data_IF_491354872186
#
_entry.id   IF_491354872186
#
_cell.length_a   1.000
_cell.length_b   1.000
_cell.length_c   1.000
_cell.angle_alpha   90.00
_cell.angle_beta   90.00
_cell.angle_gamma   90.00
#
_symmetry.space_group_name_H-M   'P 1'
#
loop_
_entity.id
_entity.type
_entity.pdbx_description
1 polymer ?
#
# COMPACT_ATOMS: atom_id res chain seq x y z
N UNK A 1 22.51 53.14 36.50
CA UNK A 1 21.67 52.42 37.40
C UNK A 1 20.56 52.32 36.24
N UNK A 2 20.72 51.01 35.63
CA UNK A 2 20.47 49.66 35.68
C UNK A 2 18.76 49.39 35.46
N UNK A 3 18.49 48.87 34.85
CA UNK A 3 19.00 47.99 33.37
C UNK A 3 18.06 47.68 32.78
N UNK A 4 18.15 47.37 31.17
CA UNK A 4 17.51 46.85 30.33
C UNK A 4 17.01 45.47 30.27
N UNK A 5 15.79 45.13 30.59
CA UNK A 5 15.67 43.85 30.73
C UNK A 5 15.85 43.08 29.16
N UNK A 6 16.62 42.95 28.47
CA UNK A 6 16.39 42.21 27.03
C UNK A 6 15.94 40.74 27.54
N UNK A 7 14.92 40.35 27.33
CA UNK A 7 13.91 39.10 27.54
C UNK A 7 13.84 38.16 26.17
N UNK A 8 15.05 37.05 26.23
CA UNK A 8 15.49 36.22 25.53
C UNK A 8 13.98 35.42 25.14
N UNK A 9 13.32 35.28 23.94
CA UNK A 9 12.16 34.40 23.60
C UNK A 9 13.02 33.37 23.01
N UNK A 10 13.36 32.16 23.65
CA UNK A 10 13.78 30.62 22.75
C UNK A 10 12.33 30.73 21.89
N UNK A 11 12.12 31.04 20.69
CA UNK A 11 11.08 29.77 20.04
C UNK A 11 11.81 29.00 19.87
N UNK A 12 11.25 27.24 20.48
CA UNK A 12 11.32 26.61 20.26
C UNK A 12 11.12 25.83 18.72
N UNK A 13 11.78 25.96 17.83
CA UNK A 13 11.41 25.40 16.56
C UNK A 13 11.11 23.74 17.15
N UNK A 14 10.24 23.33 17.35
CA UNK A 14 9.50 21.87 16.68
C UNK A 14 9.62 22.07 14.98
N UNK A 15 10.55 21.73 14.43
CA UNK A 15 10.84 20.98 13.22
C UNK A 15 9.95 19.51 14.07
N UNK A 16 8.64 19.96 13.17
CA UNK A 16 7.57 18.81 13.33
C UNK A 16 7.99 17.85 12.45
N UNK A 17 9.27 16.97 12.27
CA UNK A 17 8.98 16.00 10.78
C UNK A 17 7.58 14.91 11.08
N UNK A 18 6.98 15.83 10.17
CA UNK A 18 5.49 15.42 9.83
C UNK A 18 5.81 13.91 9.19
N UNK A 19 5.38 12.94 9.58
CA UNK A 19 5.61 11.69 9.06
C UNK A 19 4.24 11.65 7.98
N UNK A 20 4.89 11.72 6.66
CA UNK A 20 3.48 12.29 5.68
C UNK A 20 2.86 10.79 5.57
N UNK A 21 1.95 11.24 5.86
CA UNK A 21 1.04 9.60 5.92
C UNK A 21 0.90 9.42 4.25
N UNK A 22 1.81 8.37 3.56
CA UNK A 22 1.58 7.69 2.42
C UNK A 22 -0.01 7.23 2.23
N UNK A 23 -0.74 7.55 1.23
CA UNK A 23 -1.86 7.14 0.68
C UNK A 23 -2.31 6.14 -0.06
N UNK A 24 -2.60 5.23 -0.09
CA UNK A 24 -3.04 3.90 -0.87
C UNK A 24 -4.20 4.29 -1.70
N UNK A 25 -4.31 4.53 -2.53
CA UNK A 25 -5.68 4.67 -3.58
C UNK A 25 -6.41 3.54 -4.53
N UNK A 26 -7.40 2.51 -4.10
CA UNK A 26 -7.53 1.08 -4.71
C UNK A 26 -8.74 1.46 -5.32
N UNK A 27 -8.51 1.26 -6.41
CA UNK A 27 -9.60 1.16 -7.59
C UNK A 27 -10.22 0.13 -8.34
N UNK A 28 -11.22 -0.02 -8.11
CA UNK A 28 -11.90 -0.99 -9.01
C UNK A 28 -11.86 -1.09 -10.61
N UNK A 29 -11.30 -1.47 -11.36
CA UNK A 29 -11.32 -0.95 -13.00
C UNK A 29 -12.19 -2.44 -13.84
N UNK A 30 -12.53 -3.35 -13.03
CA UNK A 30 -12.89 -4.66 -13.06
C UNK A 30 -14.43 -3.95 -13.55
N UNK A 31 -14.71 -5.07 -14.34
CA UNK A 31 -16.66 -4.82 -14.65
C UNK A 31 -17.21 -5.31 -13.63
N UNK A 32 -17.24 -6.09 -12.24
CA UNK A 32 -18.01 -7.01 -11.78
C UNK A 32 -17.64 -5.97 -10.04
N UNK A 33 -18.08 -5.98 -9.22
CA UNK A 33 -17.93 -5.43 -8.15
C UNK A 33 -16.75 -6.95 -7.31
N UNK A 34 -16.06 -5.82 -6.61
CA UNK A 34 -14.98 -6.51 -5.96
C UNK A 34 -14.88 -5.98 -4.04
N UNK A 35 -14.43 -7.30 -3.44
CA UNK A 35 -14.18 -6.99 -1.97
C UNK A 35 -12.62 -6.84 -2.09
N UNK A 36 -12.06 -5.71 -1.89
CA UNK A 36 -10.64 -5.00 -1.64
C UNK A 36 -10.55 -5.29 -0.02
N UNK A 37 -9.21 -5.84 -0.56
CA UNK A 37 -9.05 -6.53 1.24
C UNK A 37 -6.90 -5.88 1.56
N UNK A 38 -7.22 -5.17 3.09
CA UNK A 38 -5.48 -5.29 2.77
C UNK A 38 -5.53 -6.08 4.61
N UNK A 39 -4.26 -6.66 4.97
CA UNK A 39 -4.33 -6.90 6.16
C UNK A 39 -2.29 -6.77 6.36
N UNK A 40 -2.12 -6.14 8.09
CA UNK A 40 -1.12 -5.91 8.49
C UNK A 40 -0.65 -6.89 9.42
N UNK A 41 0.29 -7.82 10.04
CA UNK A 41 0.51 -8.68 10.53
C UNK A 41 0.99 -8.01 11.66
N UNK A 42 0.77 -8.58 12.93
CA UNK A 42 1.17 -8.06 14.59
C UNK A 42 0.90 -6.20 14.74
N UNK A 43 0.60 -5.83 13.83
CA UNK A 43 0.80 -3.89 14.11
C UNK A 43 -0.57 -3.69 14.08
N UNK A 44 -0.78 -3.46 12.51
CA UNK A 44 -2.56 -2.85 12.25
C UNK A 44 -3.46 -3.16 11.93
N UNK A 45 -3.23 -4.93 11.78
CA UNK A 45 -5.05 -5.13 11.50
C UNK A 45 -4.97 -5.47 10.33
N UNK A 46 -6.33 -5.61 9.74
CA UNK A 46 -6.65 -5.65 8.32
C UNK A 46 -8.26 -4.93 8.20
N UNK A 47 -8.37 -4.54 6.90
CA UNK A 47 -9.82 -4.04 6.27
C UNK A 47 -10.09 -4.26 5.35
N UNK A 48 -10.93 -4.43 4.95
CA UNK A 48 -12.32 -4.55 3.62
C UNK A 48 -12.96 -3.49 3.51
N UNK A 49 -13.29 -3.14 1.93
CA UNK A 49 -14.23 -2.67 1.41
C UNK A 49 -14.91 -3.04 -0.03
N UNK A 50 -16.04 -3.21 0.19
CA UNK A 50 -16.89 -3.65 -1.32
C UNK A 50 -16.57 -2.01 -2.20
N UNK A 51 -16.17 -2.65 -3.66
CA UNK A 51 -15.99 -1.83 -4.52
C UNK A 51 -16.89 -2.17 -5.95
N UNK A 52 -17.89 -1.35 -6.35
CA UNK A 52 -18.20 -1.35 -7.91
C UNK A 52 -17.28 -0.95 -8.56
N UNK A 53 -17.64 -1.36 -9.77
CA UNK A 53 -16.78 -1.22 -10.95
C UNK A 53 -16.79 0.38 -10.65
N UNK A 54 -16.08 1.04 -11.06
CA UNK A 54 -15.34 2.89 -10.78
C UNK A 54 -15.22 3.25 -9.97
N UNK A 55 -15.39 2.20 -8.69
CA UNK A 55 -15.72 2.73 -7.70
C UNK A 55 -14.00 2.75 -6.71
N UNK A 56 -13.47 3.68 -6.18
CA UNK A 56 -12.42 3.77 -5.20
C UNK A 56 -12.17 3.98 -3.42
N UNK A 57 -11.16 3.45 -2.88
CA UNK A 57 -11.58 3.62 -1.77
C UNK A 57 -10.04 4.24 -0.86
N UNK A 58 -10.02 5.02 -0.61
CA UNK A 58 -8.67 5.77 0.06
C UNK A 58 -8.58 4.95 1.54
N UNK A 59 -6.91 4.95 1.77
CA UNK A 59 -6.58 4.43 2.88
C UNK A 59 -5.27 5.46 3.11
N UNK A 60 -5.01 5.61 4.22
CA UNK A 60 -3.63 6.32 4.93
C UNK A 60 -2.66 5.86 5.67
N UNK A 61 -1.95 5.41 5.53
CA UNK A 61 -0.53 4.67 6.82
C UNK A 61 -0.45 5.69 7.44
N UNK A 62 -0.63 5.43 8.77
CA UNK A 62 -0.39 6.25 9.84
C UNK A 62 0.87 5.20 10.56
N UNK A 63 1.84 6.15 9.92
CA UNK A 63 3.42 5.44 10.11
C UNK A 63 3.91 4.15 9.40
N UNK A 64 5.04 3.36 9.81
CA UNK A 64 5.41 2.15 9.67
C UNK A 64 4.02 1.62 9.32
N UNK A 65 4.05 0.17 8.00
CA UNK A 65 3.26 -0.80 7.59
C UNK A 65 4.04 -1.70 6.87
N UNK A 66 4.58 -3.22 8.10
CA UNK A 66 5.29 -3.49 8.04
C UNK A 66 4.72 -4.98 7.28
N UNK A 67 5.46 -5.43 6.42
CA UNK A 67 5.25 -6.59 5.77
C UNK A 67 2.89 -7.12 5.66
N UNK A 68 2.48 -5.80 5.16
CA UNK A 68 1.55 -5.40 4.29
C UNK A 68 1.26 -6.00 3.27
N UNK A 69 -0.01 -6.68 3.27
CA UNK A 69 -0.76 -7.53 1.74
C UNK A 69 -1.62 -6.79 1.62
N UNK A 70 -1.96 -6.58 0.28
CA UNK A 70 -3.73 -6.29 -0.30
C UNK A 70 -3.82 -7.43 -1.84
N UNK A 71 -5.05 -7.48 -1.43
CA UNK A 71 -5.62 -8.20 -2.93
C UNK A 71 -7.28 -8.07 -2.30
N UNK A 72 -7.72 -8.60 -4.14
CA UNK A 72 -9.36 -8.26 -3.85
C UNK A 72 -9.71 -9.57 -4.36
N UNK A 73 -10.79 -9.95 -4.20
CA UNK A 73 -11.44 -11.24 -4.40
C UNK A 73 -13.74 -10.77 -5.31
N UNK A 74 -13.66 -11.18 -6.52
CA UNK A 74 -14.92 -11.33 -6.77
C UNK A 74 -16.27 -11.52 -5.84
N UNK A 75 -17.09 -9.89 -6.02
CA UNK A 75 -18.59 -10.05 -4.95
C UNK A 75 -18.26 -9.09 -4.04
N UNK A 76 -18.78 -9.50 -2.59
CA UNK A 76 -19.03 -9.21 -1.44
C UNK A 76 -18.29 -9.09 -0.30
N UNK A 77 -17.88 -8.21 0.17
CA UNK A 77 -17.35 -8.41 1.29
C UNK A 77 -18.22 -9.25 2.66
N UNK A 78 -19.41 -9.09 2.75
CA UNK A 78 -20.56 -9.89 3.67
C UNK A 78 -19.75 -11.47 3.78
N UNK A 79 -19.77 -11.59 4.97
CA UNK A 79 -19.27 -13.00 5.55
C UNK A 79 -17.71 -13.50 5.22
N UNK A 80 -17.09 -12.43 4.73
CA UNK A 80 -15.50 -12.50 4.61
C UNK A 80 -14.67 -12.29 5.87
N UNK A 81 -13.53 -13.09 5.80
CA UNK A 81 -13.06 -12.57 7.01
C UNK A 81 -12.05 -11.19 6.18
N UNK A 82 -11.29 -10.27 6.90
CA UNK A 82 -11.14 -9.19 6.48
C UNK A 82 -9.98 -8.69 7.15
N UNK A 83 -9.66 -9.08 8.39
CA UNK A 83 -8.55 -9.31 9.46
C UNK A 83 -7.27 -9.93 9.18
N UNK A 84 -7.35 -10.70 8.24
CA UNK A 84 -6.08 -12.49 8.24
C UNK A 84 -5.41 -11.89 6.80
N UNK A 85 -4.68 -12.64 6.42
CA UNK A 85 -3.89 -12.70 5.28
C UNK A 85 -4.64 -13.37 4.02
N UNK A 86 -4.23 -13.21 3.11
CA UNK A 86 -4.65 -13.69 1.49
C UNK A 86 -4.63 -15.19 2.00
N UNK A 87 -5.89 -15.51 1.36
CA UNK A 87 -6.13 -17.13 0.88
C UNK A 87 -4.98 -17.51 -0.08
N UNK A 88 -4.81 -18.65 -0.42
CA UNK A 88 -4.27 -19.21 -2.09
C UNK A 88 -5.03 -18.67 -2.47
N UNK A 89 -4.74 -18.60 -4.02
CA UNK A 89 -5.33 -18.06 -5.38
C UNK A 89 -5.59 -17.08 -5.49
N UNK A 90 -4.75 -16.01 -4.51
CA UNK A 90 -5.38 -14.50 -5.08
C UNK A 90 -3.95 -13.84 -5.53
N UNK A 91 -3.69 -12.89 -6.39
CA UNK A 91 -2.85 -12.06 -6.81
C UNK A 91 -2.35 -11.00 -5.97
N UNK A 92 -1.72 -10.78 -5.64
CA UNK A 92 -0.96 -10.01 -4.15
C UNK A 92 -0.22 -8.31 -4.36
N UNK A 93 -0.76 -7.51 -3.86
CA UNK A 93 0.31 -6.58 -3.62
C UNK A 93 0.74 -6.60 -1.95
N UNK A 94 2.47 -7.05 -2.08
CA UNK A 94 2.87 -7.08 -1.02
C UNK A 94 3.81 -5.89 -0.97
N UNK A 95 4.08 -5.05 0.50
CA UNK A 95 4.36 -3.89 0.44
C UNK A 95 4.97 -3.86 1.80
N UNK A 96 5.75 -2.42 2.31
CA UNK A 96 6.40 -2.30 3.17
C UNK A 96 6.57 -0.30 3.23
N UNK A 97 6.26 0.04 4.07
CA UNK A 97 5.60 1.33 3.72
C UNK A 97 6.44 2.23 5.13
N UNK A 98 7.60 2.80 5.04
CA UNK A 98 8.35 3.63 6.01
C UNK A 98 9.21 2.53 6.50
N UNK A 99 9.81 1.30 6.00
CA UNK A 99 10.62 0.11 5.95
C UNK A 99 12.15 0.85 6.13
N UNK A 100 13.46 -0.08 6.18
CA UNK A 100 14.60 -0.06 6.24
C UNK A 100 15.10 1.12 5.57
N UNK A 101 15.90 1.94 6.07
CA UNK A 101 16.62 3.13 5.38
C UNK A 101 15.51 4.24 5.09
N UNK A 102 14.62 4.43 5.81
CA UNK A 102 12.89 5.25 4.86
C UNK A 102 12.81 5.03 3.25
N UNK A 103 12.78 3.69 3.07
CA UNK A 103 11.91 3.39 1.43
C UNK A 103 11.26 2.89 2.00
N UNK A 104 10.38 2.79 1.45
CA UNK A 104 8.81 2.19 1.08
C UNK A 104 9.69 0.65 -0.12
N UNK A 105 9.02 -0.38 0.49
CA UNK A 105 9.31 -1.71 -0.60
C UNK A 105 8.30 -2.10 -1.24
N UNK A 106 7.71 -3.16 -2.07
CA UNK A 106 6.83 -3.44 -2.61
C UNK A 106 7.12 -4.22 -4.26
N UNK A 107 6.18 -5.38 -3.92
CA UNK A 107 6.28 -6.01 -5.27
C UNK A 107 4.92 -6.65 -5.36
N UNK A 108 4.13 -6.76 -6.58
CA UNK A 108 3.09 -7.65 -6.83
C UNK A 108 3.34 -9.60 -7.02
N UNK A 109 2.41 -9.75 -6.40
CA UNK A 109 3.02 -11.53 -6.37
C UNK A 109 2.01 -12.05 -6.84
N UNK A 110 2.24 -13.41 -7.87
CA UNK A 110 1.33 -14.17 -7.50
C UNK A 110 1.62 -15.83 -7.33
N UNK A 111 2.75 -15.75 -6.31
CA UNK A 111 3.22 -17.25 -5.73
C UNK A 111 1.77 -18.08 -5.26
N UNK A 112 1.09 -17.65 -4.56
CA UNK A 112 0.10 -18.00 -3.90
C UNK A 112 -0.76 -18.36 -4.99
N UNK A 113 -0.97 -17.64 -6.06
CA UNK A 113 -2.15 -17.90 -7.29
C UNK A 113 -2.34 -16.73 -8.42
N UNK A 114 -3.40 -17.00 -8.94
CA UNK A 114 -3.65 -15.50 -9.93
C UNK A 114 -5.41 -15.42 -10.47
N UNK A 115 -6.02 -14.64 -9.62
CA UNK A 115 -7.58 -14.17 -9.45
C UNK A 115 -7.81 -13.41 -10.64
N UNK A 116 -6.86 -12.31 -10.50
CA UNK A 116 -7.62 -11.30 -11.41
C UNK A 116 -6.11 -10.05 -11.55
N UNK A 117 -6.21 -9.08 -12.72
CA UNK A 117 -5.10 -8.16 -13.05
C UNK A 117 -5.11 -7.37 -11.75
N UNK A 118 -3.72 -7.07 -11.49
CA UNK A 118 -3.71 -6.16 -10.44
C UNK A 118 -2.55 -5.03 -11.00
N UNK A 119 -2.41 -4.16 -10.84
CA UNK A 119 -1.37 -2.85 -11.40
C UNK A 119 -1.22 -2.33 -9.95
N UNK A 120 0.14 -1.96 -9.71
CA UNK A 120 0.80 -0.42 -8.50
C UNK A 120 1.24 0.44 -9.85
N UNK A 121 0.61 1.55 -9.49
CA UNK A 121 1.23 2.93 -10.19
C UNK A 121 1.71 3.64 -9.10
N UNK A 122 3.21 3.94 -8.57
CA UNK A 122 3.37 5.29 -7.41
C UNK A 122 2.93 6.39 -8.34
N UNK A 123 2.54 7.43 -7.55
CA UNK A 123 2.33 8.69 -7.97
C UNK A 123 3.42 9.45 -8.15
N UNK A 124 4.97 9.20 -7.79
CA UNK A 124 6.38 9.58 -7.90
C UNK A 124 6.44 8.98 -9.44
N UNK A 125 6.57 9.35 -10.31
CA UNK A 125 7.22 9.28 -11.69
C UNK A 125 8.84 8.15 -11.62
N UNK A 126 9.52 8.76 -10.44
CA UNK A 126 10.66 8.23 -10.34
C UNK A 126 10.78 6.72 -9.65
N UNK A 127 9.70 6.48 -9.53
CA UNK A 127 9.07 5.07 -8.61
C UNK A 127 8.56 4.06 -9.57
N UNK A 128 9.01 2.81 -9.39
CA UNK A 128 8.82 1.90 -10.81
C UNK A 128 7.37 1.35 -9.94
N UNK A 129 6.57 1.63 -11.75
CA UNK A 129 5.27 0.68 -11.59
C UNK A 129 5.51 -0.80 -11.71
N UNK A 130 4.49 -0.78 -11.25
CA UNK A 130 4.38 -2.93 -11.82
C UNK A 130 3.22 -3.34 -11.69
N UNK A 131 3.05 -4.39 -13.01
CA UNK A 131 1.31 -4.85 -13.18
C UNK A 131 1.43 -6.49 -13.29
N UNK A 132 0.25 -7.07 -12.83
CA UNK A 132 -0.23 -8.23 -13.32
C UNK A 132 -1.16 -8.73 -14.13
N UNK A 133 -1.43 -8.80 -15.11
CA UNK A 133 -2.67 -8.81 -16.17
C UNK A 133 -2.93 -10.44 -16.36
N UNK A 134 -1.99 -11.13 -16.13
CA UNK A 134 -2.25 -12.33 -16.30
C UNK A 134 -1.32 -13.52 -15.71
N UNK A 135 -1.40 -14.54 -15.21
CA UNK A 135 -0.69 -15.72 -14.65
C UNK A 135 0.64 -15.84 -15.29
N UNK A 136 0.81 -15.75 -16.66
CA UNK A 136 1.82 -15.85 -17.15
C UNK A 136 2.51 -14.41 -17.93
N UNK A 137 1.61 -12.91 -17.56
CA UNK A 137 2.12 -11.75 -17.61
C UNK A 137 2.36 -10.58 -16.47
N UNK A 138 3.26 -11.03 -15.67
CA UNK A 138 3.37 -10.03 -14.54
C UNK A 138 4.96 -9.68 -14.19
N UNK A 139 4.85 -8.93 -13.74
CA UNK A 139 6.10 -8.19 -13.92
C UNK A 139 6.99 -8.48 -12.31
N UNK A 140 6.32 -9.03 -11.28
CA UNK A 140 5.61 -9.39 -9.79
C UNK A 140 6.87 -10.47 -9.86
N UNK A 141 6.90 -11.38 -8.30
CA UNK A 141 7.00 -12.64 -8.13
C UNK A 141 6.26 -13.67 -8.73
N UNK A 142 6.57 -14.80 -9.46
CA UNK A 142 5.96 -15.78 -10.25
C UNK A 142 6.42 -17.23 -9.11
N UNK A 143 5.62 -18.08 -9.67
CA UNK A 143 5.88 -19.52 -8.51
C UNK A 143 7.10 -19.87 -9.30
N UNK A 144 7.96 -19.97 -8.19
CA UNK A 144 10.03 -20.35 -7.81
C UNK A 144 10.64 -19.57 -8.63
N UNK A 145 10.29 -17.81 -9.38
CA UNK A 145 10.59 -16.84 -9.23
C UNK A 145 11.53 -16.11 -8.53
N UNK A 146 12.78 -15.56 -8.95
CA UNK A 146 13.52 -14.40 -8.48
C UNK A 146 12.54 -13.17 -7.63
N UNK A 147 13.22 -13.13 -6.79
CA UNK A 147 12.51 -11.73 -6.07
C UNK A 147 12.49 -10.54 -7.06
N UNK A 148 11.49 -9.86 -7.11
CA UNK A 148 10.95 -8.98 -8.07
C UNK A 148 10.55 -7.48 -7.52
N UNK A 149 11.05 -7.33 -5.85
CA UNK A 149 10.57 -6.23 -4.87
C UNK A 149 11.26 -4.63 -5.97
N UNK A 150 10.77 -3.90 -5.69
CA UNK A 150 11.42 -2.62 -5.87
C UNK A 150 10.97 -1.76 -4.81
N UNK A 151 11.70 -0.62 -5.31
CA UNK A 151 11.76 0.83 -3.94
C UNK A 151 11.11 1.91 -4.21
N UNK A 152 10.99 3.00 -3.06
CA UNK A 152 10.61 4.52 -3.30
C UNK A 152 10.94 5.01 -2.07
N UNK A 153 11.58 6.43 -2.41
CA UNK A 153 11.97 6.62 -1.26
C UNK A 153 10.91 6.93 -0.03
N UNK A 154 10.31 6.51 1.42
CA UNK A 154 9.23 6.35 2.04
C UNK A 154 8.71 8.08 2.24
N UNK A 155 7.32 8.27 1.54
CA UNK A 155 6.64 9.55 1.80
C UNK A 155 6.69 10.16 0.75
N UNK A 156 7.44 9.77 -0.37
CA UNK A 156 7.56 10.19 -1.45
C UNK A 156 6.88 10.27 -2.71
N UNK A 157 5.93 9.28 -2.43
CA UNK A 157 4.54 8.95 -3.27
C UNK A 157 3.70 8.43 -2.49
N UNK A 158 2.36 8.83 -3.43
CA UNK A 158 1.21 7.82 -2.60
C UNK A 158 1.24 6.25 -3.52
N UNK A 159 0.21 5.64 -3.82
CA UNK A 159 0.29 4.56 -4.38
C UNK A 159 -1.38 3.92 -5.10
N UNK A 160 -1.43 4.09 -6.12
CA UNK A 160 -2.55 3.71 -7.03
C UNK A 160 -2.46 2.51 -7.11
N UNK A 161 -3.62 1.41 -6.94
CA UNK A 161 -4.10 -0.17 -6.69
C UNK A 161 -4.96 -0.16 -7.58
N UNK A 162 -4.92 -0.81 -8.77
CA UNK A 162 -6.11 -0.71 -9.60
C UNK A 162 -6.29 -2.46 -10.09
N UNK A 163 -7.51 -2.99 -9.79
CA UNK A 163 -8.03 -4.12 -10.26
C UNK A 163 -8.77 -3.97 -11.34
N UNK A 164 -8.26 -5.04 -12.15
CA UNK A 164 -8.71 -5.38 -13.39
C UNK A 164 -9.38 -6.77 -13.92
#
# INVERSE_FOLDING_TARGET
>A
MGALALSLVVAILCLGMGVSATSIHVVNNAARTICAKYWVPNQIGGGCRELKPAQAWDLGTSGAWVAATMWAIEGSCAGQPCNTGPPAGVSQFEFTINGFSNFDYYDLSIRSGFNMGISVGPTNPACPSQFCRAQNQCDGMLPNGPDRTKSCASGSTDYVITYN
#
